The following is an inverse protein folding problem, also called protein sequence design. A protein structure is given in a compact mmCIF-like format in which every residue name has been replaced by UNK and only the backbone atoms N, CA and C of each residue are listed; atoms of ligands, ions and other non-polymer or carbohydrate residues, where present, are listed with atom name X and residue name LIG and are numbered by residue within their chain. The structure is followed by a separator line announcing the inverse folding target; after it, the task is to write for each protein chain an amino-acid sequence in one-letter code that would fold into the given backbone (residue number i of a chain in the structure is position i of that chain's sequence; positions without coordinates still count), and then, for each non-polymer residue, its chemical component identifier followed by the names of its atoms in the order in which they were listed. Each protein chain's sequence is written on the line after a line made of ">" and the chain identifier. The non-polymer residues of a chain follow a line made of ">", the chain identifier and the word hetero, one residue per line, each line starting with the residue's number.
data_IF_680520736545
#
_entry.id   IF_680520736545
#
_cell.length_a   1.000
_cell.length_b   1.000
_cell.length_c   1.000
_cell.angle_alpha   90.00
_cell.angle_beta   90.00
_cell.angle_gamma   90.00
#
_symmetry.space_group_name_H-M   'P 1'
#
loop_
_entity.id
_entity.type
_entity.pdbx_description
1 polymer ?
#
# COMPACT_ATOMS: atom_id res chain seq x y z
N UNK A 1 -15.60 17.00 23.00
CA UNK A 1 -13.99 17.28 22.22
C UNK A 1 -14.17 15.78 20.84
N UNK A 2 -13.32 16.06 19.84
CA UNK A 2 -12.75 15.31 19.10
C UNK A 2 -12.30 14.01 19.67
N UNK A 3 -12.64 12.84 19.20
CA UNK A 3 -12.06 11.47 19.88
C UNK A 3 -10.78 11.39 18.97
N UNK A 4 -9.52 11.11 19.60
CA UNK A 4 -8.72 11.12 18.66
C UNK A 4 -7.39 9.67 19.22
N UNK A 5 -7.36 9.09 17.99
CA UNK A 5 -6.64 7.48 18.22
C UNK A 5 -4.80 7.64 17.35
N UNK A 6 -4.09 6.46 18.08
CA UNK A 6 -2.71 6.47 17.61
C UNK A 6 -2.60 4.90 17.13
N UNK A 7 -2.60 4.57 16.48
CA UNK A 7 -2.78 3.33 16.02
C UNK A 7 -1.20 2.51 15.20
N UNK A 8 -0.59 1.56 16.17
CA UNK A 8 0.76 0.98 15.20
C UNK A 8 0.13 -0.22 14.41
N UNK A 9 0.09 -0.01 13.33
CA UNK A 9 -0.24 -1.18 12.59
C UNK A 9 0.28 -2.05 12.37
N UNK A 10 -0.18 -3.91 12.45
CA UNK A 10 0.67 -4.26 12.53
C UNK A 10 0.05 -4.98 11.26
N UNK A 11 0.83 -5.64 10.23
CA UNK A 11 0.46 -7.10 9.29
C UNK A 11 0.31 -8.64 9.51
N UNK A 12 -0.53 -8.94 8.79
CA UNK A 12 -0.78 -10.58 8.68
C UNK A 12 0.67 -10.84 8.49
N UNK A 13 0.78 -12.03 9.66
CA UNK A 13 1.46 -12.74 9.83
C UNK A 13 2.22 -13.92 8.63
N UNK A 14 3.45 -14.35 8.72
CA UNK A 14 3.36 -14.96 7.80
C UNK A 14 3.13 -16.27 8.00
N UNK A 15 2.12 -17.21 7.02
CA UNK A 15 0.82 -18.37 7.92
C UNK A 15 -1.09 -17.72 7.85
N UNK A 16 -0.78 -16.55 7.77
CA UNK A 16 -2.10 -15.45 7.30
C UNK A 16 -2.38 -15.37 9.17
N UNK A 17 -1.80 -15.73 9.83
CA UNK A 17 -2.34 -15.43 11.33
C UNK A 17 -2.51 -13.98 11.24
N UNK A 18 -3.45 -13.47 11.57
CA UNK A 18 -4.00 -11.71 11.78
C UNK A 18 -3.42 -11.42 13.55
N UNK A 19 -2.27 -10.63 13.14
CA UNK A 19 -1.76 -10.01 14.29
C UNK A 19 -2.44 -8.69 14.51
N UNK A 20 -3.26 -8.40 16.03
CA UNK A 20 -3.78 -6.97 16.55
C UNK A 20 -3.39 -5.82 16.38
N UNK A 21 -3.80 -4.70 16.26
CA UNK A 21 -3.01 -3.36 15.82
C UNK A 21 -3.16 -2.66 17.41
N UNK A 22 -1.70 -2.38 17.73
CA UNK A 22 -1.76 -1.46 19.06
C UNK A 22 -2.53 -0.08 18.60
N UNK A 23 -3.01 -0.07 19.92
CA UNK A 23 -4.03 1.23 19.92
C UNK A 23 -3.54 2.09 21.18
N UNK A 24 -3.45 3.42 20.92
CA UNK A 24 -3.29 4.64 22.11
C UNK A 24 -4.21 5.61 22.47
N UNK A 25 -5.32 5.84 23.01
CA UNK A 25 -6.18 6.69 23.03
C UNK A 25 -5.75 8.12 23.54
N UNK A 26 -4.60 8.45 24.06
CA UNK A 26 -4.01 9.40 25.21
C UNK A 26 -4.23 9.37 26.69
N UNK A 27 -4.54 7.96 26.86
CA UNK A 27 -4.68 7.81 28.41
C UNK A 27 -4.30 6.16 28.57
N UNK A 28 -4.69 5.54 27.57
CA UNK A 28 -4.53 3.60 28.08
C UNK A 28 -4.11 3.20 26.41
N UNK A 29 -3.36 1.82 26.44
CA UNK A 29 -3.23 1.34 24.98
C UNK A 29 -4.13 -0.03 24.94
N UNK A 30 -4.41 -0.47 24.13
CA UNK A 30 -5.33 -1.67 23.60
C UNK A 30 -5.38 -2.43 22.48
N UNK A 31 -5.44 -3.39 22.28
CA UNK A 31 -5.24 -4.44 20.85
C UNK A 31 -6.36 -4.27 20.15
N UNK A 32 -6.77 -4.16 18.85
CA UNK A 32 -7.73 -4.28 17.96
C UNK A 32 -7.41 -5.14 16.48
N UNK A 33 -8.27 -6.15 16.89
CA UNK A 33 -8.01 -7.05 15.43
C UNK A 33 -8.47 -6.68 14.37
N UNK A 34 -9.14 -5.45 14.32
CA UNK A 34 -9.70 -4.97 12.83
C UNK A 34 -10.16 -3.16 13.47
N UNK A 35 -9.51 -2.52 12.15
CA UNK A 35 -9.67 -0.68 12.50
C UNK A 35 -11.38 -0.83 12.41
N UNK A 36 -11.93 -1.04 11.85
CA UNK A 36 -13.50 -0.83 11.94
C UNK A 36 -14.31 -1.03 13.12
N UNK A 37 -13.43 -1.50 14.45
CA UNK A 37 -13.85 -1.21 15.71
C UNK A 37 -13.59 -0.25 16.16
N UNK A 38 -13.21 0.81 15.74
CA UNK A 38 -12.21 2.26 15.93
C UNK A 38 -13.50 3.51 15.62
N UNK A 39 -14.48 3.04 15.40
CA UNK A 39 -15.76 4.01 14.58
C UNK A 39 -16.07 5.15 15.51
N UNK A 40 -15.54 4.61 17.01
CA UNK A 40 -16.22 5.66 17.83
C UNK A 40 -15.21 7.13 17.96
N UNK A 41 -13.85 6.57 17.12
CA UNK A 41 -13.30 8.17 17.13
C UNK A 41 -13.35 8.78 15.68
N UNK A 42 -12.99 10.29 15.81
CA UNK A 42 -12.90 11.31 14.92
C UNK A 42 -12.10 11.02 14.14
N UNK A 43 -10.84 11.09 14.49
CA UNK A 43 -9.65 10.91 13.80
C UNK A 43 -8.57 9.42 14.16
N UNK A 44 -8.14 8.60 13.36
CA UNK A 44 -7.50 8.25 13.69
C UNK A 44 -5.74 8.37 12.84
N UNK A 45 -4.69 8.37 13.39
CA UNK A 45 -3.56 8.08 12.96
C UNK A 45 -3.13 7.11 13.03
N UNK A 46 -1.91 6.39 11.82
CA UNK A 46 -1.57 5.51 11.67
C UNK A 46 -0.31 5.64 11.03
N UNK A 47 0.90 4.55 11.74
CA UNK A 47 1.97 4.85 11.22
C UNK A 47 2.78 4.29 9.85
N UNK A 48 1.67 3.32 9.31
CA UNK A 48 1.35 2.56 8.14
C UNK A 48 0.29 2.23 7.51
N UNK A 49 0.67 1.96 6.19
CA UNK A 49 -1.13 1.82 5.46
C UNK A 49 -0.76 -0.14 4.58
N UNK A 50 -1.38 -1.16 4.64
CA UNK A 50 -0.92 -2.47 4.48
C UNK A 50 -2.14 -2.40 3.52
N UNK A 51 -2.30 -3.37 2.52
CA UNK A 51 -3.03 -3.75 1.35
C UNK A 51 -4.48 -4.61 2.41
N UNK A 52 -3.62 -5.49 3.24
CA UNK A 52 -5.20 -6.04 4.04
C UNK A 52 -5.57 -5.16 4.83
N UNK A 53 -5.47 -3.38 5.21
CA UNK A 53 -6.14 -3.01 5.71
C UNK A 53 -6.97 -1.87 4.83
N UNK A 54 -6.60 -1.72 3.98
CA UNK A 54 -7.04 -0.69 2.62
C UNK A 54 -9.10 -0.68 2.93
N UNK A 55 -9.43 -2.11 2.97
CA UNK A 55 -10.98 -2.19 3.07
C UNK A 55 -11.68 -1.83 4.20
N UNK A 56 -10.60 -2.20 5.48
CA UNK A 56 -11.22 -1.21 6.46
C UNK A 56 -10.96 0.32 7.07
N UNK A 57 -10.44 0.55 6.28
CA UNK A 57 -10.04 1.98 6.27
C UNK A 57 -11.14 2.92 5.49
N UNK A 58 -11.10 2.16 4.46
CA UNK A 58 -12.39 2.92 3.20
C UNK A 58 -13.92 3.05 4.18
N UNK A 59 -13.85 1.57 4.77
CA UNK A 59 -15.17 1.79 5.51
C UNK A 59 -15.62 2.84 6.52
N UNK A 60 -14.08 3.29 7.10
CA UNK A 60 -14.02 4.49 8.21
C UNK A 60 -14.29 5.31 7.95
N UNK A 61 -13.22 6.04 6.41
CA UNK A 61 -13.73 7.05 5.65
C UNK A 61 -14.98 7.56 5.29
N UNK A 62 -15.71 6.15 5.03
CA UNK A 62 -17.55 6.49 4.25
C UNK A 62 -17.96 6.85 5.50
N UNK A 63 -17.34 6.96 6.81
CA UNK A 63 -18.22 7.05 7.89
C UNK A 63 -17.78 8.13 8.68
N UNK A 64 -17.08 9.06 7.45
CA UNK A 64 -16.82 10.56 8.16
C UNK A 64 -15.75 10.61 9.13
N UNK A 65 -14.77 9.38 9.96
CA UNK A 65 -13.60 8.92 10.38
C UNK A 65 -12.69 9.89 9.55
N UNK A 66 -11.98 10.65 9.61
CA UNK A 66 -10.50 11.40 9.25
C UNK A 66 -9.39 10.05 9.17
N UNK A 67 -8.34 9.59 8.87
CA UNK A 67 -7.87 8.95 8.85
C UNK A 67 -6.19 9.91 8.13
N UNK A 68 -5.37 9.52 9.00
CA UNK A 68 -4.03 10.04 8.62
C UNK A 68 -2.73 9.42 8.92
N UNK A 69 -2.17 9.38 7.98
CA UNK A 69 -0.89 8.09 7.79
C UNK A 69 0.25 8.98 7.64
N UNK A 70 1.08 8.74 8.51
CA UNK A 70 2.56 9.29 9.03
C UNK A 70 3.32 9.34 7.30
N UNK A 71 4.22 10.26 6.82
CA UNK A 71 4.75 10.66 6.12
C UNK A 71 6.25 10.03 6.14
N UNK A 72 6.84 10.00 6.64
CA UNK A 72 7.76 9.40 7.10
C UNK A 72 8.32 8.41 8.69
N UNK A 73 7.99 7.29 7.99
CA UNK A 73 8.84 6.41 9.02
C UNK A 73 9.83 6.63 9.65
N UNK A 74 11.14 7.28 8.89
CA UNK A 74 11.88 7.53 9.84
C UNK A 74 12.12 8.27 11.15
N UNK A 75 10.98 9.19 11.05
CA UNK A 75 10.65 9.90 12.46
C UNK A 75 10.05 8.83 13.68
N UNK A 76 9.61 7.93 13.33
CA UNK A 76 9.83 6.92 14.37
C UNK A 76 11.18 6.17 14.65
N UNK A 77 11.72 6.36 13.62
CA UNK A 77 13.36 5.51 14.14
C UNK A 77 13.52 6.31 14.79
N UNK A 78 14.03 7.92 14.64
CA UNK A 78 14.84 8.92 15.38
C UNK A 78 14.47 9.03 16.78
N UNK A 79 12.59 8.84 17.04
CA UNK A 79 12.12 8.75 17.87
C UNK A 79 12.52 7.74 19.26
N UNK A 80 12.64 6.74 18.49
CA UNK A 80 13.25 5.58 19.00
C UNK A 80 14.71 5.66 19.75
N UNK A 81 15.53 6.36 18.62
CA UNK A 81 16.63 6.66 19.42
C UNK A 81 16.95 7.42 20.80
N UNK A 82 15.96 8.61 20.29
CA UNK A 82 16.02 9.66 21.24
C UNK A 82 15.18 9.69 22.97
N UNK A 83 14.56 8.01 22.80
CA UNK A 83 13.75 7.55 23.83
C UNK A 83 14.38 6.94 24.66
N UNK A 84 15.40 5.81 24.28
CA UNK A 84 16.32 4.96 24.71
C UNK A 84 15.57 3.97 25.14
N UNK A 85 14.49 3.82 25.56
CA UNK A 85 13.20 2.72 25.38
C UNK A 85 13.27 1.59 24.79
N UNK A 86 13.47 -0.13 25.13
CA UNK A 86 13.65 -0.95 24.50
C UNK A 86 12.18 -1.03 23.64
N UNK A 87 12.06 -1.66 22.64
CA UNK A 87 11.08 -1.31 21.19
C UNK A 87 9.86 -2.21 21.91
N UNK A 88 9.13 -1.43 21.79
CA UNK A 88 7.50 -2.26 22.17
C UNK A 88 6.44 -1.21 21.41
N UNK A 89 5.42 -2.59 20.44
CA UNK A 89 4.52 -2.16 19.73
C UNK A 89 3.32 -1.01 20.75
N UNK A 90 3.38 -1.30 21.74
CA UNK A 90 2.90 0.25 22.85
C UNK A 90 3.83 1.44 22.65
N UNK A 91 4.99 1.37 22.74
CA UNK A 91 5.71 2.59 22.82
C UNK A 91 5.92 2.84 21.59
N UNK A 92 5.81 2.77 20.58
CA UNK A 92 5.44 2.63 19.07
C UNK A 92 4.37 3.48 19.06
N UNK A 93 2.75 3.28 19.48
CA UNK A 93 1.68 4.03 19.54
C UNK A 93 1.66 4.98 20.46
N UNK A 94 2.74 4.79 21.48
CA UNK A 94 2.74 6.37 22.06
C UNK A 94 3.45 7.43 21.78
N UNK A 95 4.44 6.44 21.16
CA UNK A 95 5.29 7.76 20.76
C UNK A 95 4.95 8.09 18.83
N UNK A 96 3.50 8.07 18.35
CA UNK A 96 2.77 8.64 17.34
C UNK A 96 2.56 9.64 17.83
N UNK A 97 1.66 9.45 19.23
CA UNK A 97 1.21 10.86 19.68
C UNK A 97 1.95 11.80 20.14
N UNK A 98 3.10 11.63 19.78
CA UNK A 98 4.30 13.17 20.08
C UNK A 98 4.57 13.73 18.72
N UNK A 99 4.11 13.17 17.22
CA UNK A 99 4.54 13.79 16.60
C UNK A 99 2.93 14.85 16.02
N UNK A 100 3.89 15.58 15.11
CA UNK A 100 2.89 16.89 14.71
C UNK A 100 1.94 16.23 13.69
N UNK A 101 0.96 16.66 13.83
CA UNK A 101 -0.18 16.40 12.99
C UNK A 101 0.04 17.04 11.45
N UNK A 102 1.21 17.65 11.03
CA UNK A 102 1.60 18.16 10.06
C UNK A 102 2.62 17.27 9.29
N UNK A 103 2.94 16.40 10.08
CA UNK A 103 4.08 14.81 10.20
C UNK A 103 2.85 13.89 8.90
N UNK A 104 1.76 13.68 9.02
CA UNK A 104 0.71 12.98 8.79
C UNK A 104 0.05 13.47 7.28
N UNK A 105 0.11 12.87 6.38
CA UNK A 105 -1.35 12.58 5.18
C UNK A 105 -2.66 12.24 5.79
N UNK A 106 -3.47 13.00 5.52
CA UNK A 106 -4.95 12.93 5.49
C UNK A 106 -5.10 11.95 4.42
N UNK A 107 -5.97 10.60 4.18
CA UNK A 107 -6.25 10.00 3.05
C UNK A 107 -7.83 10.32 2.57
N UNK A 108 -7.76 10.10 1.68
CA UNK A 108 -9.37 10.31 0.95
C UNK A 108 -9.70 9.14 0.31
N UNK A 109 -11.04 8.89 0.24
CA UNK A 109 -11.88 7.87 -0.48
C UNK A 109 -11.08 7.32 -1.67
N UNK A 110 -11.06 8.25 -2.70
CA UNK A 110 -10.70 8.28 -3.90
C UNK A 110 -9.36 7.58 -4.23
N UNK A 111 -8.33 8.32 -3.35
CA UNK A 111 -6.68 8.18 -3.17
C UNK A 111 -6.65 6.43 -2.81
N UNK A 112 -7.57 5.76 -1.72
CA UNK A 112 -8.01 4.81 -1.35
C UNK A 112 -8.57 3.64 -2.23
N UNK A 113 -9.56 4.03 -3.26
CA UNK A 113 -10.14 3.45 -3.95
C UNK A 113 -9.31 2.99 -4.99
N UNK A 114 -8.64 4.04 -5.58
CA UNK A 114 -7.52 3.79 -6.85
C UNK A 114 -6.65 3.26 -6.56
N UNK A 115 -6.20 3.02 -5.10
CA UNK A 115 -5.13 2.31 -4.88
C UNK A 115 -5.62 0.75 -4.66
N UNK A 116 -6.60 0.23 -3.99
CA UNK A 116 -7.47 -0.93 -4.18
C UNK A 116 -7.45 -1.31 -5.13
N UNK A 117 -7.93 -0.55 -6.40
CA UNK A 117 -8.37 -1.05 -7.71
C UNK A 117 -6.66 -1.64 -8.56
N UNK A 118 -5.76 -0.78 -7.87
CA UNK A 118 -4.58 -1.08 -9.05
C UNK A 118 -3.86 -2.58 -8.33
N UNK A 119 -4.15 -2.02 -7.24
CA UNK A 119 -3.42 -3.76 -6.52
C UNK A 119 -3.79 -4.45 -6.62
N UNK A 120 -5.72 -4.89 -6.79
CA UNK A 120 -6.23 -5.88 -7.72
C UNK A 120 -5.52 -6.43 -8.81
N UNK A 121 -5.30 -5.15 -9.98
CA UNK A 121 -4.95 -5.31 -11.37
C UNK A 121 -3.32 -5.87 -11.49
N UNK A 122 -2.66 -5.07 -10.11
CA UNK A 122 -1.17 -5.36 -10.10
C UNK A 122 -1.21 -7.38 -9.67
N UNK A 123 -2.18 -7.66 -8.47
CA UNK A 123 -2.07 -9.12 -8.14
C UNK A 123 -2.52 -9.68 -9.40
N UNK A 124 -3.49 -9.58 -10.60
CA UNK A 124 -3.78 -10.39 -11.30
C UNK A 124 -2.85 -10.34 -12.19
N UNK A 125 -1.84 -9.31 -12.48
CA UNK A 125 -1.03 -9.47 -14.08
C UNK A 125 0.04 -10.54 -12.91
N UNK A 126 0.38 -10.39 -11.52
CA UNK A 126 1.57 -11.27 -11.21
C UNK A 126 0.88 -13.19 -11.05
N UNK A 127 -0.49 -13.22 -10.64
CA UNK A 127 -1.10 -14.28 -11.23
C UNK A 127 -1.18 -15.24 -12.34
N UNK A 128 -1.49 -14.36 -13.62
CA UNK A 128 -1.35 -14.34 -14.84
C UNK A 128 0.69 -14.58 -14.77
N UNK A 129 1.11 -14.03 -14.95
CA UNK A 129 2.69 -14.46 -15.53
C UNK A 129 3.24 -15.73 -14.33
N UNK A 130 2.72 -15.82 -13.39
CA UNK A 130 3.20 -17.10 -12.16
C UNK A 130 2.25 -18.20 -13.07
N UNK A 131 1.46 -18.41 -13.44
CA UNK A 131 0.52 -19.12 -14.08
C UNK A 131 0.93 -20.15 -15.90
N UNK A 132 1.43 -18.88 -16.09
CA UNK A 132 1.69 -19.05 -17.64
C UNK A 132 3.05 -19.62 -17.39
N UNK A 133 3.68 -19.04 -16.30
CA UNK A 133 5.19 -20.26 -16.44
C UNK A 133 4.98 -21.30 -16.05
N UNK A 134 4.32 -21.77 -15.46
CA UNK A 134 3.95 -22.79 -14.69
C UNK A 134 2.95 -23.75 -16.09
N UNK A 135 2.50 -23.21 -16.66
CA UNK A 135 1.70 -23.85 -18.09
C UNK A 135 2.78 -24.42 -19.42
N UNK A 136 3.73 -23.61 -19.33
CA UNK A 136 4.74 -23.25 -20.63
C UNK A 136 5.59 -24.57 -19.80
N UNK A 137 6.02 -24.43 -18.88
CA UNK A 137 7.13 -25.91 -17.85
C UNK A 137 6.20 -26.62 -18.35
N UNK A 138 4.68 -26.92 -17.94
CA UNK A 138 4.46 -28.84 -18.35
C UNK A 138 4.10 -29.00 -19.02
N UNK A 139 3.80 -27.98 -20.40
CA UNK A 139 4.00 -28.30 -22.32
C UNK A 139 5.51 -28.86 -22.32
N UNK A 140 6.87 -28.03 -21.94
CA UNK A 140 7.88 -28.23 -22.34
C UNK A 140 8.34 -29.51 -21.82
N UNK A 141 8.30 -29.45 -20.44
CA UNK A 141 9.16 -30.51 -19.50
C UNK A 141 8.34 -31.80 -19.40
N UNK A 142 6.97 -31.96 -19.03
CA UNK A 142 6.13 -33.09 -19.13
C UNK A 142 5.57 -33.44 -19.95
N UNK A 143 5.02 -32.59 -21.72
CA UNK A 143 4.81 -32.98 -22.47
C UNK A 143 3.51 -33.21 -23.08
N UNK A 144 2.75 -32.08 -21.71
CA UNK A 144 1.41 -32.37 -21.55
C UNK A 144 0.96 -30.94 -22.35
N UNK A 145 0.16 -31.13 -23.28
CA UNK A 145 -0.07 -30.79 -23.97
C UNK A 145 -2.01 -31.13 -24.93
N UNK A 146 -2.81 -31.17 -23.47
CA UNK A 146 -4.25 -30.91 -23.56
C UNK A 146 -4.55 -29.75 -24.05
N UNK A 147 -4.84 -29.44 -25.02
CA UNK A 147 -4.92 -27.62 -25.05
C UNK A 147 -4.48 -26.59 -24.60
N UNK A 148 -3.44 -26.87 -23.37
CA UNK A 148 -3.16 -26.22 -22.79
C UNK A 148 -2.03 -24.94 -23.83
N UNK A 149 -1.49 -24.77 -24.69
CA UNK A 149 -1.20 -23.91 -25.86
C UNK A 149 -1.94 -23.03 -25.78
N UNK A 150 -3.59 -23.21 -26.39
CA UNK A 150 -4.51 -22.43 -26.24
C UNK A 150 -4.67 -21.29 -25.19
N UNK A 151 -4.52 -22.50 -23.91
CA UNK A 151 -5.03 -21.51 -22.78
C UNK A 151 -3.77 -20.96 -22.29
N UNK A 152 -2.57 -20.79 -22.31
CA UNK A 152 -1.59 -19.88 -22.65
C UNK A 152 -1.39 -18.32 -23.35
N UNK A 153 -1.60 -18.98 -24.72
CA UNK A 153 -2.07 -17.79 -25.49
C UNK A 153 -3.30 -17.24 -25.03
N UNK A 154 -4.66 -17.54 -24.43
CA UNK A 154 -5.81 -16.56 -24.10
C UNK A 154 -5.24 -15.84 -22.89
N UNK A 155 -4.40 -16.69 -22.24
CA UNK A 155 -3.92 -16.46 -20.84
C UNK A 155 -2.91 -15.08 -20.95
N UNK A 156 -2.20 -14.77 -22.09
CA UNK A 156 -1.11 -14.11 -22.67
C UNK A 156 -1.96 -12.83 -22.97
N UNK A 157 -3.10 -12.78 -24.04
CA UNK A 157 -4.00 -11.63 -24.15
C UNK A 157 -4.32 -10.67 -23.20
N UNK A 158 -4.84 -12.03 -22.14
CA UNK A 158 -5.62 -11.26 -20.59
C UNK A 158 -4.59 -10.81 -19.84
N UNK A 159 -3.02 -11.24 -19.57
CA UNK A 159 -2.15 -10.23 -19.17
C UNK A 159 -1.59 -8.92 -19.83
N UNK A 160 -1.47 -8.95 -20.78
CA UNK A 160 -1.81 -7.48 -22.03
C UNK A 160 -2.92 -6.92 -21.41
N UNK A 161 -3.93 -7.00 -21.28
CA UNK A 161 -5.27 -6.52 -21.60
C UNK A 161 -4.90 -5.58 -20.13
N UNK A 162 -4.17 -6.27 -18.89
CA UNK A 162 -4.48 -5.88 -17.73
C UNK A 162 -3.22 -5.06 -17.52
N UNK A 163 -1.81 -5.30 -18.32
CA UNK A 163 -0.88 -4.56 -18.39
C UNK A 163 -0.92 -3.37 -18.73
N UNK A 164 -1.68 -2.88 -19.64
CA UNK A 164 -2.40 -2.13 -20.31
C UNK A 164 -3.12 -0.84 -19.06
N UNK A 165 -3.92 -1.86 -18.72
CA UNK A 165 -5.15 -0.97 -17.84
C UNK A 165 -3.81 0.27 -16.36
N UNK A 166 -2.86 -1.28 -15.99
CA UNK A 166 -2.30 -0.39 -14.86
C UNK A 166 -1.27 0.35 -15.40
N UNK A 167 -0.59 0.20 -16.38
CA UNK A 167 -0.32 2.04 -17.07
C UNK A 167 -1.26 2.87 -17.41
N UNK A 168 -2.09 2.61 -18.06
CA UNK A 168 -3.33 3.68 -17.86
C UNK A 168 -3.57 4.39 -16.99
N UNK A 169 -3.75 3.32 -15.95
CA UNK A 169 -4.17 4.29 -13.94
C UNK A 169 -3.00 5.09 -13.35
N UNK A 170 -1.57 4.93 -14.33
CA UNK A 170 -0.74 5.48 -13.03
C UNK A 170 0.02 6.86 -14.62
N UNK A 171 -0.64 6.51 -16.04
CA UNK A 171 -0.24 7.35 -16.99
C UNK A 171 -0.38 8.74 -16.55
N UNK A 172 -0.91 9.44 -15.53
CA UNK A 172 -0.87 10.57 -15.24
C UNK A 172 -0.26 11.09 -13.81
N UNK A 173 0.15 10.20 -13.41
CA UNK A 173 1.45 9.89 -12.37
C UNK A 173 2.85 10.60 -12.42
N UNK A 174 2.49 11.49 -11.95
CA UNK A 174 4.15 12.74 -12.09
C UNK A 174 5.76 12.06 -12.06
N UNK A 175 5.50 10.94 -11.23
CA UNK A 175 6.51 10.50 -10.60
C UNK A 175 7.11 9.24 -11.59
N UNK A 176 5.99 8.79 -12.04
CA UNK A 176 5.94 7.73 -13.24
C UNK A 176 6.73 8.25 -14.33
N UNK A 177 6.03 9.63 -14.79
CA UNK A 177 6.75 10.50 -15.94
C UNK A 177 7.84 10.36 -16.15
N UNK A 178 8.42 10.75 -15.19
CA UNK A 178 9.85 11.16 -15.04
C UNK A 178 10.38 10.71 -14.59
N UNK A 179 10.25 8.98 -14.28
CA UNK A 179 11.13 8.16 -14.12
C UNK A 179 10.88 7.44 -15.23
N UNK A 180 10.16 7.28 -16.13
CA UNK A 180 10.03 7.44 -17.81
C UNK A 180 10.99 8.23 -18.53
N UNK A 181 11.43 9.27 -17.94
CA UNK A 181 11.90 9.77 -18.68
C UNK A 181 13.54 9.53 -18.25
N UNK A 182 13.69 10.14 -16.77
CA UNK A 182 15.15 9.81 -16.64
C UNK A 182 15.79 8.49 -17.11
N UNK A 183 15.37 7.38 -17.02
CA UNK A 183 15.44 5.64 -17.16
C UNK A 183 15.50 5.54 -18.91
N UNK A 184 15.25 6.81 -19.86
CA UNK A 184 14.77 6.86 -21.34
C UNK A 184 13.58 5.61 -21.88
N UNK A 185 13.17 5.00 -20.99
CA UNK A 185 12.00 4.04 -21.16
C UNK A 185 10.94 4.42 -21.46
N UNK A 186 9.84 3.88 -22.54
CA UNK A 186 8.89 4.38 -23.07
C UNK A 186 7.80 4.63 -21.97
N UNK A 187 6.71 4.95 -22.11
CA UNK A 187 5.59 5.25 -21.37
C UNK A 187 4.72 4.06 -20.95
N UNK A 188 5.41 2.73 -21.29
CA UNK A 188 4.17 1.71 -21.65
C UNK A 188 5.03 1.00 -20.60
N UNK A 189 6.03 1.29 -19.51
CA UNK A 189 6.98 0.05 -18.65
C UNK A 189 5.41 -0.14 -17.97
N UNK A 190 5.37 -1.72 -18.06
CA UNK A 190 4.64 -2.16 -16.70
C UNK A 190 5.33 -2.68 -15.14
N UNK A 191 6.94 -2.94 -15.76
CA UNK A 191 7.38 -3.02 -14.60
C UNK A 191 7.62 -1.67 -13.95
N UNK A 192 8.25 -0.55 -14.19
CA UNK A 192 8.01 1.04 -13.65
C UNK A 192 6.36 1.18 -13.25
N UNK A 193 5.73 1.23 -13.96
CA UNK A 193 4.13 0.95 -13.39
C UNK A 193 3.61 0.59 -11.68
N UNK A 194 4.36 -0.96 -12.11
CA UNK A 194 3.79 -1.51 -10.60
C UNK A 194 4.91 -0.98 -9.56
N UNK A 195 6.21 -0.78 -9.84
CA UNK A 195 7.03 -0.09 -8.43
C UNK A 195 6.51 1.52 -8.29
N UNK A 196 6.16 1.98 -9.15
CA UNK A 196 5.58 3.86 -8.53
C UNK A 196 4.06 3.53 -7.99
N UNK A 197 3.59 2.21 -8.70
CA UNK A 197 1.94 2.28 -8.18
C UNK A 197 2.11 1.40 -6.24
N UNK A 198 3.37 0.76 -5.97
CA UNK A 198 3.99 0.67 -4.72
C UNK A 198 4.76 1.61 -3.30
N UNK A 199 4.76 2.88 -4.28
CA UNK A 199 4.77 4.00 -3.46
C UNK A 199 4.37 4.01 -2.23
N UNK A 200 4.93 4.36 -1.41
CA UNK A 200 3.68 4.89 -0.23
C UNK A 200 2.98 5.81 -0.79
N UNK A 201 1.79 6.06 -0.16
CA UNK A 201 1.06 7.24 -0.57
C UNK A 201 0.97 8.50 0.22
N UNK A 202 2.11 8.76 1.46
CA UNK A 202 2.31 9.68 1.56
C UNK A 202 4.24 10.54 1.37
N UNK A 203 4.60 9.39 -0.10
CA UNK A 203 5.59 10.67 -0.44
C UNK A 203 5.18 11.41 -1.55
N UNK A 204 5.24 13.15 -1.38
CA UNK A 204 4.46 13.60 -1.99
C UNK A 204 5.26 13.29 -3.59
N UNK A 205 4.62 13.54 -4.77
CA UNK A 205 4.83 13.64 -6.00
C UNK A 205 5.45 14.80 -6.75
N UNK A 206 5.66 15.99 -5.57
CA UNK A 206 6.67 17.09 -6.11
C UNK A 206 7.69 16.84 -5.86
N UNK A 207 8.84 15.69 -6.62
CA UNK A 207 10.12 15.82 -6.88
C UNK A 207 10.33 15.85 -8.24
N UNK A 208 9.35 16.96 -8.89
CA UNK A 208 9.68 17.58 -10.68
C UNK A 208 9.81 19.22 -10.00
N UNK A 209 10.39 19.62 -9.15
CA UNK A 209 11.15 20.37 -9.27
C UNK A 209 12.61 20.63 -9.34
N UNK A 210 13.08 19.89 -9.99
CA UNK A 210 14.80 19.99 -10.46
C UNK A 210 14.97 20.97 -11.58
N UNK A 211 15.31 22.36 -10.95
CA UNK A 211 15.94 23.92 -11.36
C UNK A 211 16.68 22.90 -12.48
N UNK A 212 16.05 23.27 -13.72
CA UNK A 212 17.05 23.66 -15.16
C UNK A 212 18.19 24.07 -14.93
N UNK A 213 19.22 23.32 -15.30
CA UNK A 213 20.70 23.48 -15.05
C UNK A 213 20.86 23.54 -16.32
#
# INVERSE_FOLDING_TARGET
>A
MSKVIFVDTSRTARGGKRRPHICYDGERTFEVYKLTKLKKYNEIFIDALFPETYNEILKLLRKGVKIYCLKDTMMMKKLREESNLRKTDVIDAMALARISKDHFKQLTIEELEKRIELDSLISRHKLFTRRIKTLKQWIKRDGWDYGLRDVVRLMERDKKRVAKKIVEAISSNAVYGEACKILGIKGDSIGLAILTAKLPLHLPLNFCKLSSF
#
